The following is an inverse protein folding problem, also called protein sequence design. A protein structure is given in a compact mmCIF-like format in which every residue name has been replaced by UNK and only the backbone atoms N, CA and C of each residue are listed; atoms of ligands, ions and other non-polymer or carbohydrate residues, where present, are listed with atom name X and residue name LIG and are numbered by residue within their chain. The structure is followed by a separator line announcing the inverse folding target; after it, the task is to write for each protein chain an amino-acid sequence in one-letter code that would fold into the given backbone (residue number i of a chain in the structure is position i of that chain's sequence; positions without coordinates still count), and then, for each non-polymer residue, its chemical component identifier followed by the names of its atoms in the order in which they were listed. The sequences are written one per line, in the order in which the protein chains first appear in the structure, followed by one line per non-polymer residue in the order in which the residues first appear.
data_IF_705244878766
#
_entry.id   IF_705244878766
#
_cell.length_a   1.000
_cell.length_b   1.000
_cell.length_c   1.000
_cell.angle_alpha   90.00
_cell.angle_beta   90.00
_cell.angle_gamma   90.00
#
_symmetry.space_group_name_H-M   'P 1'
#
loop_
_entity.id
_entity.type
_entity.pdbx_description
1 polymer ?
#
# COMPACT_ATOMS: atom_id res chain seq x y z
N UNK A 1 -47.75 12.95 9.52
CA UNK A 1 -47.61 11.75 9.22
C UNK A 1 -45.93 11.47 9.02
N UNK A 2 -45.47 10.96 9.83
CA UNK A 2 -43.65 10.36 9.79
C UNK A 2 -43.67 9.84 8.52
N UNK A 3 -43.34 10.69 7.27
CA UNK A 3 -43.20 9.86 5.49
C UNK A 3 -42.67 8.80 5.76
N UNK A 4 -43.14 7.59 5.78
CA UNK A 4 -42.56 6.48 5.43
C UNK A 4 -40.71 6.41 5.66
N UNK A 5 -40.65 6.08 6.86
CA UNK A 5 -39.16 5.43 7.68
C UNK A 5 -39.47 4.61 7.41
N UNK A 6 -39.07 3.68 6.78
CA UNK A 6 -39.34 1.83 6.63
C UNK A 6 -38.32 0.72 7.43
N UNK A 7 -37.18 1.85 8.11
CA UNK A 7 -36.58 1.65 9.27
C UNK A 7 -36.90 1.51 10.77
N UNK A 8 -37.33 0.13 12.04
CA UNK A 8 -37.31 0.68 13.60
C UNK A 8 -36.33 1.33 13.82
N UNK A 9 -36.21 1.89 15.08
CA UNK A 9 -35.71 2.89 15.30
C UNK A 9 -33.93 1.45 15.50
N UNK A 10 -34.28 0.73 15.66
CA UNK A 10 -32.68 -0.71 16.58
C UNK A 10 -32.37 -0.68 14.79
N UNK A 11 -32.91 -0.68 13.71
CA UNK A 11 -32.67 -1.09 12.48
C UNK A 11 -31.53 0.71 12.05
N UNK A 12 -32.60 1.39 12.41
CA UNK A 12 -31.77 2.89 11.89
C UNK A 12 -30.21 2.79 12.58
N UNK A 13 -30.34 2.29 13.74
CA UNK A 13 -29.31 2.80 14.95
C UNK A 13 -28.01 1.40 14.43
N UNK A 14 -28.29 0.33 14.15
CA UNK A 14 -28.02 -0.87 13.24
C UNK A 14 -26.85 0.14 11.91
N UNK A 15 -27.76 0.22 11.11
CA UNK A 15 -26.82 1.29 9.77
C UNK A 15 -26.23 2.22 10.00
N UNK A 16 -26.65 3.46 11.01
CA UNK A 16 -25.39 4.35 11.28
C UNK A 16 -24.19 4.18 11.94
N UNK A 17 -24.39 2.80 12.61
CA UNK A 17 -23.05 2.19 13.24
C UNK A 17 -22.08 1.58 12.34
N UNK A 18 -22.92 0.92 11.16
CA UNK A 18 -22.05 0.29 9.83
C UNK A 18 -21.64 1.54 9.03
N UNK A 19 -22.66 2.48 9.20
CA UNK A 19 -22.24 3.43 8.05
C UNK A 19 -20.75 4.12 8.46
N UNK A 20 -21.04 4.38 10.20
CA UNK A 20 -19.84 4.62 10.64
C UNK A 20 -18.54 4.30 10.99
N UNK A 21 -18.56 2.74 10.82
CA UNK A 21 -17.72 1.53 10.58
C UNK A 21 -16.86 1.88 9.42
N UNK A 22 -17.28 1.84 8.36
CA UNK A 22 -17.09 2.13 6.99
C UNK A 22 -16.63 3.41 6.73
N UNK A 23 -17.01 4.45 7.07
CA UNK A 23 -16.29 5.45 7.37
C UNK A 23 -15.41 5.87 7.26
N UNK A 24 -14.86 5.34 8.73
CA UNK A 24 -13.94 5.58 9.82
C UNK A 24 -12.59 4.57 8.95
N UNK A 25 -13.03 2.98 8.19
CA UNK A 25 -12.54 2.54 7.27
C UNK A 25 -11.95 3.14 6.04
N UNK A 26 -12.93 3.88 5.36
CA UNK A 26 -12.52 4.62 4.38
C UNK A 26 -11.92 5.61 4.51
N UNK A 27 -11.75 6.27 6.34
CA UNK A 27 -10.64 7.51 6.66
C UNK A 27 -9.42 6.88 6.42
N UNK A 28 -8.67 5.82 7.36
CA UNK A 28 -7.50 5.50 7.49
C UNK A 28 -7.16 4.73 6.39
N UNK A 29 -8.03 4.07 4.92
CA UNK A 29 -7.02 3.87 3.50
C UNK A 29 -6.64 5.44 2.61
N UNK A 30 -7.26 6.24 3.02
CA UNK A 30 -7.18 7.17 3.11
C UNK A 30 -6.15 8.07 3.28
N UNK A 31 -5.99 8.25 4.50
CA UNK A 31 -4.75 8.88 5.19
C UNK A 31 -3.45 7.90 5.26
N UNK A 32 -3.46 6.85 4.84
CA UNK A 32 -2.30 5.87 4.27
C UNK A 32 -2.33 6.02 3.04
N UNK A 33 -3.11 6.20 1.91
CA UNK A 33 -2.82 6.54 0.73
C UNK A 33 -2.13 7.60 0.37
N UNK A 34 -1.99 9.16 1.28
CA UNK A 34 -1.87 10.28 1.56
C UNK A 34 -0.55 9.96 1.95
N UNK A 35 0.00 9.27 3.31
CA UNK A 35 0.78 8.95 3.84
C UNK A 35 2.02 8.80 2.78
N UNK A 36 1.38 7.92 2.14
CA UNK A 36 2.57 6.72 0.76
C UNK A 36 2.75 8.05 -0.61
N UNK A 37 1.68 8.87 -0.66
CA UNK A 37 1.42 10.09 -1.28
C UNK A 37 3.14 10.97 -1.13
N UNK A 38 3.19 11.44 -0.17
CA UNK A 38 4.16 12.31 0.52
C UNK A 38 5.50 11.60 0.75
N UNK A 39 5.39 10.46 1.30
CA UNK A 39 6.72 10.39 1.98
C UNK A 39 7.27 8.71 1.01
N UNK A 40 6.35 8.05 0.25
CA UNK A 40 6.68 6.57 -0.15
C UNK A 40 7.57 7.30 -1.42
N UNK A 41 9.06 6.00 -1.27
CA UNK A 41 9.61 5.98 -3.07
C UNK A 41 9.15 5.27 -3.68
N UNK A 42 9.30 5.38 -4.63
CA UNK A 42 9.33 4.23 -6.19
C UNK A 42 9.53 2.90 -5.32
N UNK A 43 10.40 2.72 -4.94
CA UNK A 43 10.85 1.76 -4.00
C UNK A 43 9.59 0.78 -3.64
N UNK A 44 9.12 1.70 -2.35
CA UNK A 44 7.80 0.89 -1.24
C UNK A 44 6.47 0.88 -2.29
N UNK A 45 6.43 1.81 -3.16
CA UNK A 45 4.74 1.71 -4.26
C UNK A 45 5.14 0.37 -5.15
N UNK A 46 6.60 0.10 -5.26
CA UNK A 46 6.20 -0.99 -6.70
C UNK A 46 5.91 -2.31 -5.46
N UNK A 47 6.54 -2.57 -4.07
CA UNK A 47 6.48 -3.37 -3.05
C UNK A 47 4.88 -3.90 -2.79
N UNK A 48 4.25 -2.28 -2.79
CA UNK A 48 3.17 -2.41 -2.35
C UNK A 48 2.50 -2.86 -3.65
N UNK A 49 2.50 -2.63 -4.47
CA UNK A 49 1.47 -3.53 -5.47
C UNK A 49 1.59 -4.44 -6.35
N UNK A 50 3.02 -4.86 -6.68
CA UNK A 50 3.39 -6.05 -7.09
C UNK A 50 4.63 -6.65 -6.00
N UNK A 51 4.99 -7.23 -4.36
CA UNK A 51 5.14 -7.96 -3.89
C UNK A 51 6.46 -8.76 -4.78
N UNK A 52 5.94 -9.91 -5.29
CA UNK A 52 7.14 -10.92 -6.29
C UNK A 52 7.54 -10.26 -8.03
N UNK A 53 7.10 -9.48 -8.29
CA UNK A 53 7.57 -8.61 -9.67
C UNK A 53 8.53 -7.43 -8.82
N UNK A 54 8.51 -6.61 -7.78
CA UNK A 54 9.25 -6.41 -6.99
C UNK A 54 11.09 -6.88 -6.31
N UNK A 55 10.32 -8.29 -6.33
CA UNK A 55 11.56 -9.44 -5.72
C UNK A 55 12.32 -9.59 -6.64
N UNK A 56 11.69 -10.20 -7.10
CA UNK A 56 12.46 -10.32 -9.02
C UNK A 56 13.28 -9.66 -9.51
N UNK A 57 12.96 -8.22 -9.50
CA UNK A 57 13.72 -7.01 -9.93
C UNK A 57 14.77 -6.77 -9.19
N UNK A 58 14.34 -6.85 -7.92
CA UNK A 58 15.65 -6.61 -6.74
C UNK A 58 16.66 -7.78 -6.77
N UNK A 59 16.31 -8.97 -7.04
CA UNK A 59 16.98 -10.44 -7.17
C UNK A 59 17.89 -9.69 -8.45
N UNK A 60 17.60 -9.51 -9.51
CA UNK A 60 18.58 -9.40 -10.48
C UNK A 60 19.38 -8.20 -10.39
N UNK A 61 19.15 -7.25 -9.88
CA UNK A 61 19.75 -6.05 -9.43
C UNK A 61 20.63 -6.46 -8.65
N UNK A 62 20.65 -7.39 -7.65
CA UNK A 62 21.91 -7.87 -6.90
C UNK A 62 22.64 -8.53 -7.58
N UNK A 63 22.36 -9.32 -8.41
CA UNK A 63 22.92 -10.17 -9.51
C UNK A 63 24.36 -9.41 -9.93
N UNK A 64 23.71 -8.33 -10.85
CA UNK A 64 24.31 -7.04 -11.85
C UNK A 64 25.06 -6.56 -10.55
N UNK A 65 24.88 -5.91 -9.63
CA UNK A 65 26.00 -5.13 -8.63
C UNK A 65 27.30 -6.15 -8.30
N UNK A 66 26.95 -7.70 -7.81
CA UNK A 66 27.88 -8.36 -7.91
C UNK A 66 28.63 -8.90 -9.21
N UNK A 67 28.72 -8.93 -10.33
CA UNK A 67 29.29 -8.90 -11.29
C UNK A 67 30.29 -7.74 -11.50
N UNK A 68 29.60 -6.38 -11.30
CA UNK A 68 30.21 -4.95 -11.01
C UNK A 68 31.67 -4.62 -10.49
N UNK A 69 31.13 -5.28 -8.79
CA UNK A 69 31.98 -5.62 -7.66
C UNK A 69 33.11 -6.55 -8.39
N UNK A 70 32.88 -7.78 -8.93
CA UNK A 70 34.03 -8.45 -9.08
C UNK A 70 34.83 -7.80 -9.89
N UNK A 71 34.19 -7.56 -11.14
CA UNK A 71 35.12 -6.73 -12.06
C UNK A 71 36.10 -5.91 -11.79
N UNK A 72 35.25 -4.56 -10.96
CA UNK A 72 36.27 -3.39 -10.49
C UNK A 72 37.28 -4.11 -9.25
N UNK A 73 37.18 -5.53 -8.58
CA UNK A 73 38.20 -6.12 -7.64
C UNK A 73 39.14 -6.73 -8.54
N UNK A 74 39.30 -6.85 -9.92
CA UNK A 74 39.98 -7.35 -11.19
C UNK A 74 40.45 -5.81 -11.18
N UNK A 75 40.00 -4.92 -11.91
CA UNK A 75 41.11 -4.05 -12.40
C UNK A 75 41.77 -3.69 -11.01
N UNK A 76 41.13 -3.50 -9.95
CA UNK A 76 41.81 -2.75 -8.95
C UNK A 76 43.26 -3.61 -8.72
N UNK A 77 43.42 -4.90 -8.79
CA UNK A 77 44.25 -5.99 -8.57
C UNK A 77 45.42 -5.99 -9.72
N UNK A 78 44.97 -4.74 -10.71
CA UNK A 78 46.24 -5.15 -11.99
C UNK A 78 47.02 -3.54 -11.91
#
# INVERSE_FOLDING_TARGET
SDGYNMLDRYERMSLANSIYTHLNEIRYKVDGMMLMAQYATLNDLCFAIDPEGWANAMAMRNQVDGLISDWNGLVASN
#
